data_IF_655197920563
#
_entry.id   IF_655197920563
#
_cell.length_a   1.000
_cell.length_b   1.000
_cell.length_c   1.000
_cell.angle_alpha   90.00
_cell.angle_beta   90.00
_cell.angle_gamma   90.00
#
_symmetry.space_group_name_H-M   'P 1'
#
loop_
_entity.id
_entity.type
_entity.pdbx_description
1 polymer ?
#
# COMPACT_ATOMS: atom_id res chain seq x y z
N UNK A 1 12.22 -5.64 -15.64
CA UNK A 1 11.41 -5.90 -13.97
C UNK A 1 10.39 -5.44 -13.48
N UNK A 2 9.41 -5.81 -12.55
CA UNK A 2 8.48 -5.40 -12.33
C UNK A 2 8.41 -4.29 -11.47
N UNK A 3 7.40 -3.28 -11.47
CA UNK A 3 7.49 -2.33 -10.36
C UNK A 3 6.86 -2.30 -9.30
N UNK A 4 7.79 -2.01 -7.91
CA UNK A 4 7.00 -2.40 -6.71
C UNK A 4 6.20 -1.28 -6.44
N UNK A 5 4.84 -1.46 -6.40
CA UNK A 5 3.55 -0.58 -5.89
C UNK A 5 2.84 -0.24 -4.62
N UNK A 6 3.52 0.57 -3.89
CA UNK A 6 2.68 0.69 -2.44
C UNK A 6 1.27 1.30 -2.20
N UNK A 7 0.94 0.37 -1.35
CA UNK A 7 -0.59 0.62 -1.37
C UNK A 7 -0.99 0.85 -0.16
N UNK A 8 -1.46 2.39 0.56
CA UNK A 8 -1.89 2.97 1.55
C UNK A 8 -3.50 2.55 1.39
N UNK A 9 -3.53 1.56 2.84
CA UNK A 9 -4.67 0.76 3.25
C UNK A 9 -5.76 2.22 3.91
N UNK A 10 -6.86 1.64 3.92
CA UNK A 10 -8.29 2.45 4.12
C UNK A 10 -8.13 1.80 6.14
N UNK A 11 -8.16 2.60 6.67
CA UNK A 11 -8.72 2.14 8.72
C UNK A 11 -9.82 2.10 8.62
N UNK A 12 -10.26 1.19 9.43
CA UNK A 12 -11.72 0.89 9.64
C UNK A 12 -11.51 1.23 11.53
N UNK A 13 -12.54 2.57 11.64
CA UNK A 13 -12.72 3.05 13.23
C UNK A 13 -13.29 2.09 13.90
N UNK A 14 -14.81 1.64 13.42
CA UNK A 14 -15.24 0.47 13.81
C UNK A 14 -14.39 -0.61 14.82
N UNK A 15 -13.84 -1.08 14.10
CA UNK A 15 -12.77 -2.65 14.05
C UNK A 15 -10.96 -2.03 14.56
N UNK A 16 -11.13 -0.74 14.70
CA UNK A 16 -9.88 -0.42 14.78
C UNK A 16 -8.35 -1.38 14.01
N UNK A 17 -8.71 -1.11 12.94
CA UNK A 17 -7.90 -2.30 12.05
C UNK A 17 -8.38 -1.59 10.54
N UNK A 18 -6.95 -1.88 9.72
CA UNK A 18 -6.39 -1.28 8.93
C UNK A 18 -7.38 -2.33 7.68
N UNK A 19 -7.70 -1.96 6.78
CA UNK A 19 -8.31 -3.02 5.92
C UNK A 19 -7.84 -2.70 4.54
N UNK A 20 -8.45 -3.63 3.19
CA UNK A 20 -7.73 -3.40 2.08
C UNK A 20 -8.52 -5.02 1.27
N UNK A 21 -9.39 -4.64 0.17
CA UNK A 21 -10.22 -5.51 -0.60
C UNK A 21 -8.80 -5.84 -1.35
N UNK A 22 -8.62 -7.30 -1.00
CA UNK A 22 -7.97 -8.36 -2.34
C UNK A 22 -8.19 -8.04 -3.44
N UNK A 23 -8.77 -7.40 -4.24
CA UNK A 23 -8.99 -7.14 -5.51
C UNK A 23 -8.32 -6.29 -6.03
N UNK A 24 -7.71 -4.97 -4.81
CA UNK A 24 -7.00 -4.26 -5.55
C UNK A 24 -5.63 -4.23 -5.39
N UNK A 25 -4.77 -5.51 -4.49
CA UNK A 25 -3.82 -6.46 -5.02
C UNK A 25 -3.88 -6.99 -6.26
N UNK A 26 -4.63 -7.55 -6.14
CA UNK A 26 -5.06 -8.91 -7.62
C UNK A 26 -4.55 -7.55 -8.73
N UNK A 27 -5.44 -6.77 -8.75
CA UNK A 27 -5.11 -5.63 -10.21
C UNK A 27 -3.56 -5.69 -10.86
N UNK A 28 -3.45 -5.13 -9.21
CA UNK A 28 -1.89 -4.49 -9.54
C UNK A 28 -1.19 -5.58 -9.85
N UNK A 29 -1.69 -7.16 -9.09
CA UNK A 29 -0.42 -7.99 -9.81
C UNK A 29 -0.71 -8.69 -11.49
N UNK A 30 -2.21 -8.36 -12.12
CA UNK A 30 -2.68 -9.04 -13.14
C UNK A 30 -2.15 -7.66 -13.76
N UNK A 31 -1.77 -6.41 -13.64
CA UNK A 31 -0.73 -5.37 -14.20
C UNK A 31 0.70 -5.73 -13.88
N UNK A 32 0.99 -6.44 -14.02
CA UNK A 32 2.41 -7.26 -13.63
C UNK A 32 3.50 -5.97 -12.99
N UNK A 33 2.65 -5.47 -11.91
CA UNK A 33 3.15 -4.88 -10.44
C UNK A 33 3.25 -5.86 -9.21
N UNK A 34 4.18 -5.46 -8.59
CA UNK A 34 4.29 -6.33 -7.15
C UNK A 34 3.51 -5.18 -6.07
N UNK A 35 2.60 -5.41 -5.59
CA UNK A 35 2.08 -4.54 -4.55
C UNK A 35 2.52 -5.06 -2.93
N UNK A 36 2.71 -3.98 -2.68
CA UNK A 36 3.13 -3.80 -0.84
C UNK A 36 2.40 -2.88 -0.41
N UNK A 37 1.89 -3.47 0.80
CA UNK A 37 1.05 -2.44 1.54
C UNK A 37 1.56 -1.99 2.86
N UNK A 38 1.06 -0.62 2.71
CA UNK A 38 2.35 0.27 3.68
C UNK A 38 1.46 0.81 4.75
N UNK A 39 2.39 0.85 6.02
CA UNK A 39 2.00 1.03 7.34
C UNK A 39 1.19 2.01 7.63
N UNK A 40 -0.19 2.27 8.17
CA UNK A 40 -0.50 3.37 8.72
C UNK A 40 0.25 4.37 9.98
N UNK A 41 1.38 4.59 9.76
CA UNK A 41 2.38 5.35 10.59
C UNK A 41 2.03 6.98 10.61
N UNK A 42 2.57 7.36 11.50
CA UNK A 42 2.57 8.64 12.23
C UNK A 42 4.08 9.26 11.81
N UNK A 43 4.66 8.14 11.79
CA UNK A 43 6.59 8.24 12.14
C UNK A 43 6.79 8.63 10.54
N UNK A 44 7.55 9.72 10.54
CA UNK A 44 8.33 10.40 9.37
C UNK A 44 9.12 9.52 8.28
N UNK A 45 9.92 9.01 9.26
CA UNK A 45 11.39 8.19 9.28
C UNK A 45 10.91 6.85 8.40
N UNK A 46 9.82 6.11 9.24
CA UNK A 46 9.19 5.16 8.54
C UNK A 46 8.53 5.08 7.26
N UNK A 47 7.77 6.20 7.33
CA UNK A 47 7.25 6.17 5.59
C UNK A 47 8.03 6.68 4.91
N UNK A 48 9.89 7.56 5.07
CA UNK A 48 10.38 8.09 4.16
C UNK A 48 10.94 6.66 3.56
N UNK A 49 11.21 5.85 4.43
CA UNK A 49 11.87 3.96 3.84
C UNK A 49 11.12 3.83 3.12
N UNK A 50 9.62 3.32 3.99
CA UNK A 50 8.14 2.90 2.18
C UNK A 50 8.74 3.95 1.37
N UNK A 51 8.54 4.74 0.96
CA UNK A 51 8.71 5.17 -0.06
C UNK A 51 10.37 4.91 -0.92
N UNK A 52 11.35 5.10 -0.45
CA UNK A 52 12.11 4.95 -1.03
C UNK A 52 12.08 3.47 -1.68
N UNK A 53 11.58 2.58 -1.10
CA UNK A 53 11.60 1.11 -1.89
C UNK A 53 10.53 1.24 -3.10
N UNK A 54 9.49 2.19 -2.89
CA UNK A 54 8.46 2.03 -4.56
C UNK A 54 8.68 2.46 -5.49
N UNK A 55 8.15 1.78 -6.75
CA UNK A 55 8.57 2.90 -7.85
C UNK A 55 7.19 3.60 -7.83
N UNK A 56 6.04 3.54 -7.19
CA UNK A 56 5.32 4.22 -7.35
C UNK A 56 3.96 4.18 -5.68
N UNK A 57 2.63 4.67 -5.90
CA UNK A 57 2.13 4.54 -4.79
C UNK A 57 0.16 4.39 -5.64
N UNK A 58 0.01 4.23 -4.74
CA UNK A 58 -1.77 4.07 -4.60
C UNK A 58 -2.54 4.54 -3.30
N UNK A 59 -3.11 5.52 -4.04
CA UNK A 59 -3.82 5.54 -2.49
C UNK A 59 -5.72 4.73 -2.68
N UNK A 60 -5.97 4.41 -1.38
CA UNK A 60 -7.76 3.80 -1.77
C UNK A 60 -8.08 4.54 -0.48
N UNK A 61 -8.87 5.39 -1.61
CA UNK A 61 -9.87 6.09 -1.24
C UNK A 61 -11.63 6.43 -1.96
#
# INVERSE_FOLDING_TARGET
MKPIIGVIPLWDDEKESIWMLPDYMNVLEDNNAIPIMFPLSTDKTNLDRCYDMVDGILFLQ
#
